data_IF_072687333344
#
_entry.id   IF_072687333344
#
_cell.length_a   1.000
_cell.length_b   1.000
_cell.length_c   1.000
_cell.angle_alpha   90.00
_cell.angle_beta   90.00
_cell.angle_gamma   90.00
#
_symmetry.space_group_name_H-M   'P 1'
#
loop_
_entity.id
_entity.type
_entity.pdbx_description
1 polymer ?
#
# COMPACT_ATOMS: atom_id res chain seq x y z
N UNK A 1 21.59 53.84 75.13
CA UNK A 1 20.39 53.32 75.04
C UNK A 1 19.32 53.40 74.59
N UNK A 2 19.03 52.83 73.24
CA UNK A 2 18.00 52.62 72.32
C UNK A 2 18.12 50.99 71.87
N UNK A 3 16.77 50.16 71.61
CA UNK A 3 16.71 48.88 71.04
C UNK A 3 16.53 48.89 69.90
N UNK A 4 16.83 47.72 69.44
CA UNK A 4 16.78 46.63 68.30
C UNK A 4 18.09 46.44 67.72
N UNK A 5 18.81 45.65 67.98
CA UNK A 5 18.16 43.96 67.66
C UNK A 5 17.01 43.86 66.83
N UNK A 6 17.70 43.21 65.54
CA UNK A 6 17.99 41.33 65.05
C UNK A 6 18.13 41.85 63.75
N UNK A 7 18.91 40.51 63.75
CA UNK A 7 19.71 39.87 62.72
C UNK A 7 19.29 39.56 61.01
N UNK A 8 19.88 39.55 59.80
CA UNK A 8 21.02 39.46 59.23
C UNK A 8 21.11 38.00 59.84
N UNK A 9 20.41 37.10 59.42
CA UNK A 9 20.76 35.43 58.97
C UNK A 9 19.55 34.80 57.73
N UNK A 10 19.79 35.50 56.77
CA UNK A 10 19.07 33.92 55.96
C UNK A 10 19.36 34.17 54.28
N UNK A 11 20.70 34.05 54.42
CA UNK A 11 21.12 33.01 52.87
C UNK A 11 21.42 31.86 53.77
N UNK A 12 21.06 30.56 52.95
CA UNK A 12 20.91 29.10 53.05
C UNK A 12 20.72 28.15 54.05
N UNK A 13 19.09 28.25 53.29
CA UNK A 13 18.58 27.50 53.91
C UNK A 13 16.92 27.05 53.71
N UNK A 14 16.66 26.63 52.46
CA UNK A 14 14.94 26.20 52.10
C UNK A 14 14.92 25.77 50.95
N UNK A 15 15.76 25.00 50.42
CA UNK A 15 15.89 24.63 49.40
C UNK A 15 15.04 22.93 49.24
N UNK A 16 13.94 22.77 50.08
CA UNK A 16 13.40 21.75 50.04
C UNK A 16 11.73 21.45 50.38
N UNK A 17 10.92 23.04 49.92
CA UNK A 17 9.69 23.02 50.68
C UNK A 17 8.78 22.94 48.95
N UNK A 18 9.25 22.67 47.85
CA UNK A 18 8.31 22.60 46.48
C UNK A 18 9.10 21.70 45.46
N UNK A 19 8.99 20.41 46.35
CA UNK A 19 9.57 19.04 45.94
C UNK A 19 7.81 18.20 46.09
N UNK A 20 6.99 18.94 46.86
CA UNK A 20 6.21 17.70 47.75
C UNK A 20 4.73 17.96 47.54
N UNK A 21 4.01 18.91 46.24
CA UNK A 21 2.88 19.35 45.32
C UNK A 21 2.37 19.47 44.41
N UNK A 22 3.19 18.83 43.02
CA UNK A 22 2.70 19.12 41.93
C UNK A 22 3.03 17.32 40.84
N UNK A 23 2.72 16.97 41.73
CA UNK A 23 1.92 15.26 41.18
C UNK A 23 0.73 15.05 41.96
N UNK A 24 -0.56 14.68 41.06
CA UNK A 24 -1.85 13.58 41.49
C UNK A 24 -2.84 15.06 41.41
N UNK A 25 -2.88 16.07 40.23
CA UNK A 25 -4.63 15.48 39.46
C UNK A 25 -4.08 15.85 37.82
N UNK A 26 -3.71 15.02 36.88
CA UNK A 26 -4.09 14.60 35.53
C UNK A 26 -5.37 15.33 35.29
N UNK A 27 -5.11 16.60 34.44
CA UNK A 27 -6.69 16.07 33.46
C UNK A 27 -6.06 15.32 32.49
N UNK A 28 -6.60 14.31 32.56
CA UNK A 28 -6.82 13.36 31.70
C UNK A 28 -7.28 13.57 30.28
N UNK A 29 -6.44 13.25 28.62
CA UNK A 29 -6.56 13.54 27.91
C UNK A 29 -6.64 15.00 27.42
N UNK A 30 -6.14 15.50 27.19
CA UNK A 30 -6.33 16.62 26.19
C UNK A 30 -6.84 15.84 24.62
N UNK A 31 -8.03 16.30 25.07
CA UNK A 31 -8.14 15.95 23.28
C UNK A 31 -7.97 16.51 22.11
N UNK A 32 -6.69 16.57 21.37
CA UNK A 32 -6.32 17.24 20.16
C UNK A 32 -7.69 17.31 19.34
N UNK A 33 -8.68 18.31 19.78
CA UNK A 33 -10.00 18.75 19.09
C UNK A 33 -9.10 18.83 17.27
N UNK A 34 -9.38 18.43 16.50
CA UNK A 34 -9.22 17.52 15.24
C UNK A 34 -9.28 18.76 13.67
N UNK A 35 -10.04 19.93 14.80
CA UNK A 35 -10.44 21.31 13.64
C UNK A 35 -9.45 22.59 13.67
N UNK A 36 -7.99 22.52 13.81
CA UNK A 36 -7.32 23.70 13.49
C UNK A 36 -7.01 23.10 11.95
N UNK A 37 -7.05 23.87 11.22
CA UNK A 37 -6.52 23.79 9.67
C UNK A 37 -5.02 23.49 9.83
N UNK A 38 -4.26 23.83 10.63
CA UNK A 38 -2.99 23.97 10.75
C UNK A 38 -2.71 22.02 11.62
N UNK A 39 -3.55 21.26 12.25
CA UNK A 39 -3.42 19.79 12.41
C UNK A 39 -3.69 19.35 11.41
N UNK A 40 -4.68 19.26 10.72
CA UNK A 40 -4.99 19.05 9.40
C UNK A 40 -3.26 19.05 8.38
N UNK A 41 -3.20 20.14 7.90
CA UNK A 41 -1.75 20.43 7.22
C UNK A 41 -0.73 19.29 7.61
N UNK A 42 -0.69 19.27 9.00
CA UNK A 42 0.85 18.42 9.43
C UNK A 42 0.18 16.94 9.22
N UNK A 43 -0.74 16.37 9.09
CA UNK A 43 -0.58 15.04 8.71
C UNK A 43 -0.87 15.03 7.58
N UNK A 44 -1.32 15.96 6.89
CA UNK A 44 -1.48 15.37 5.19
C UNK A 44 0.19 15.95 4.72
N UNK A 45 0.99 16.74 5.53
CA UNK A 45 2.23 16.79 4.71
C UNK A 45 3.34 15.74 5.76
N UNK A 46 3.18 14.61 6.65
CA UNK A 46 3.95 14.06 7.74
C UNK A 46 3.44 12.24 6.39
N UNK A 47 2.31 12.45 5.91
CA UNK A 47 1.53 11.37 5.35
C UNK A 47 2.50 11.26 3.77
N UNK A 48 2.65 13.03 3.03
CA UNK A 48 3.07 13.41 1.80
C UNK A 48 4.80 12.46 1.74
N UNK A 49 5.52 13.34 2.94
CA UNK A 49 6.42 13.21 3.18
C UNK A 49 6.82 11.76 3.12
N UNK A 50 6.25 11.24 3.70
CA UNK A 50 6.18 9.53 4.15
C UNK A 50 6.29 9.07 2.48
N UNK A 51 5.26 8.80 1.56
CA UNK A 51 5.04 8.61 0.21
C UNK A 51 6.00 9.05 -0.36
N UNK A 52 6.86 10.33 -0.84
CA UNK A 52 8.16 10.49 -1.35
C UNK A 52 9.64 10.12 -0.92
N UNK A 53 9.50 10.03 0.34
CA UNK A 53 10.38 8.65 1.28
C UNK A 53 10.66 7.24 0.62
N UNK A 54 9.25 6.82 0.55
CA UNK A 54 9.10 5.46 0.05
C UNK A 54 9.15 5.25 -1.36
N UNK A 55 8.98 6.26 -2.27
CA UNK A 55 9.12 5.94 -3.59
C UNK A 55 10.42 6.46 -4.33
N UNK A 56 11.54 6.71 -3.20
CA UNK A 56 12.64 6.78 -3.48
C UNK A 56 13.63 5.61 -3.38
N UNK A 57 12.96 4.94 -3.20
CA UNK A 57 13.34 3.54 -3.03
C UNK A 57 14.30 2.69 -4.30
N UNK A 58 15.27 2.20 -3.92
CA UNK A 58 15.72 1.77 -5.44
C UNK A 58 15.17 0.57 -6.28
N UNK A 59 15.19 0.74 -7.76
CA UNK A 59 14.21 0.21 -8.44
C UNK A 59 12.84 1.14 -8.60
N UNK A 60 12.31 2.04 -7.96
CA UNK A 60 11.12 2.40 -7.83
C UNK A 60 11.38 3.55 -8.33
N UNK A 61 10.28 3.96 -9.28
CA UNK A 61 10.33 5.50 -10.07
C UNK A 61 9.27 6.09 -9.96
N UNK A 62 8.83 7.02 -9.46
CA UNK A 62 7.75 8.02 -9.26
C UNK A 62 7.45 8.98 -10.26
N UNK A 63 6.43 8.65 -10.59
CA UNK A 63 6.17 9.71 -11.77
C UNK A 63 5.01 10.59 -11.86
N UNK A 64 4.49 10.06 -10.78
CA UNK A 64 3.12 11.22 -10.63
C UNK A 64 1.93 11.19 -8.79
N UNK A 65 1.21 12.41 -8.78
CA UNK A 65 0.57 12.08 -7.54
C UNK A 65 -0.77 13.16 -7.58
N UNK A 66 -1.63 12.41 -7.69
CA UNK A 66 -2.81 13.74 -7.91
C UNK A 66 -3.64 13.33 -6.41
N UNK A 67 -3.98 14.59 -6.15
CA UNK A 67 -4.78 14.33 -5.05
C UNK A 67 -5.85 14.91 -4.76
N UNK A 68 -7.48 14.68 -4.65
CA UNK A 68 -8.51 14.78 -4.53
C UNK A 68 -8.85 15.82 -3.21
N UNK A 69 -10.15 16.52 -3.82
CA UNK A 69 -10.64 17.19 -2.05
C UNK A 69 -10.66 16.27 -1.30
N UNK A 70 -10.10 16.95 -0.23
CA UNK A 70 -10.70 15.80 0.94
C UNK A 70 -12.25 15.78 1.54
N UNK A 71 -12.32 14.52 1.73
CA UNK A 71 -13.81 13.83 1.96
C UNK A 71 -13.94 13.87 3.97
N UNK A 72 -15.13 14.49 4.14
CA UNK A 72 -14.94 14.43 5.71
C UNK A 72 -16.33 13.78 6.32
N UNK A 73 -16.65 13.26 6.96
CA UNK A 73 -17.18 12.62 7.96
C UNK A 73 -17.34 12.83 9.56
N UNK A 74 -18.08 12.54 9.92
CA UNK A 74 -18.63 12.86 12.15
C UNK A 74 -17.58 12.68 12.47
N UNK A 75 -16.47 12.01 12.45
CA UNK A 75 -15.57 11.22 13.23
C UNK A 75 -14.00 10.92 12.45
N UNK A 76 -13.87 11.96 11.66
CA UNK A 76 -13.18 11.92 10.83
C UNK A 76 -12.76 12.53 8.64
N UNK A 77 -12.01 12.31 8.43
CA UNK A 77 -11.53 12.33 7.28
C UNK A 77 -10.66 11.68 6.46
N UNK A 78 -10.84 11.42 4.81
CA UNK A 78 -9.66 11.03 4.14
C UNK A 78 -9.49 12.07 2.73
N UNK A 79 -8.18 11.88 2.43
CA UNK A 79 -7.62 12.55 1.38
C UNK A 79 -7.60 11.33 0.57
N UNK A 80 -8.36 11.26 -0.57
CA UNK A 80 -7.56 10.60 -1.92
C UNK A 80 -6.79 10.40 -2.37
N UNK A 81 -5.62 9.85 -2.60
CA UNK A 81 -4.81 9.93 -3.44
C UNK A 81 -4.68 9.41 -4.72
N UNK A 82 -3.72 9.23 -5.72
CA UNK A 82 -3.79 8.85 -7.12
C UNK A 82 -2.29 8.86 -7.12
N UNK A 83 -1.71 7.86 -7.31
CA UNK A 83 -0.39 7.77 -7.48
C UNK A 83 0.33 7.18 -8.53
N UNK A 84 1.19 7.29 -9.82
CA UNK A 84 1.90 6.69 -10.79
C UNK A 84 3.29 6.32 -10.13
N UNK A 85 3.52 4.78 -10.46
CA UNK A 85 5.12 4.55 -9.77
C UNK A 85 5.35 3.79 -11.47
N UNK A 86 6.82 3.68 -11.37
CA UNK A 86 7.53 2.73 -12.32
C UNK A 86 8.66 1.89 -11.73
N UNK A 87 8.03 0.55 -11.70
CA UNK A 87 8.96 -0.52 -10.98
C UNK A 87 9.17 -2.23 -11.54
N UNK A 88 10.29 -2.54 -11.19
CA UNK A 88 10.28 -4.12 -11.13
C UNK A 88 9.24 -4.73 -10.51
N UNK A 89 8.10 -5.76 -11.21
CA UNK A 89 7.65 -6.77 -10.16
C UNK A 89 8.28 -7.49 -8.85
N UNK A 90 9.52 -7.45 -8.88
CA UNK A 90 9.93 -7.70 -7.30
C UNK A 90 9.87 -6.63 -6.23
N UNK A 91 9.86 -5.27 -6.55
CA UNK A 91 10.06 -4.05 -5.93
C UNK A 91 8.33 -3.89 -5.53
N UNK A 92 7.23 -4.45 -6.28
CA UNK A 92 6.04 -4.00 -5.44
C UNK A 92 5.46 -4.51 -4.61
N UNK A 93 5.83 -5.91 -4.00
CA UNK A 93 5.19 -6.30 -2.58
C UNK A 93 5.79 -5.36 -1.64
N UNK A 94 7.52 -5.45 -1.65
CA UNK A 94 8.15 -4.89 -0.68
C UNK A 94 7.63 -3.19 -0.62
N UNK A 95 7.08 -2.51 -1.72
CA UNK A 95 6.74 -1.35 -1.85
C UNK A 95 4.88 -0.78 -1.22
N UNK A 96 4.51 -1.85 -1.36
CA UNK A 96 2.70 -2.38 -0.67
C UNK A 96 3.24 -2.32 0.46
N UNK A 97 3.97 -3.17 1.07
CA UNK A 97 4.12 -3.41 2.45
C UNK A 97 4.57 -2.01 3.30
N UNK A 98 5.76 -1.68 2.93
CA UNK A 98 6.18 -0.39 3.32
C UNK A 98 5.26 1.00 3.84
N UNK A 99 4.42 1.50 2.62
CA UNK A 99 3.40 1.83 2.29
C UNK A 99 2.43 1.94 3.94
N UNK A 100 2.26 0.36 3.95
CA UNK A 100 1.30 0.31 4.96
C UNK A 100 1.74 0.40 6.66
N UNK A 101 3.09 0.98 7.02
CA UNK A 101 4.02 1.06 8.02
C UNK A 101 3.55 2.30 8.33
N UNK A 102 2.92 3.33 7.56
CA UNK A 102 2.72 4.62 7.83
C UNK A 102 1.76 4.75 8.68
N UNK A 103 2.37 5.52 9.83
CA UNK A 103 1.51 5.80 11.39
C UNK A 103 2.12 7.29 11.65
N UNK A 104 0.90 8.09 11.79
CA UNK A 104 1.38 9.41 11.92
C UNK A 104 -0.05 9.98 12.80
N UNK A 105 -0.04 10.32 14.36
CA UNK A 105 -1.70 10.18 14.85
C UNK A 105 -2.36 8.96 14.84
N UNK A 106 -3.66 9.77 14.49
CA UNK A 106 -4.42 8.77 14.19
C UNK A 106 -4.56 8.95 12.30
N UNK A 107 -3.76 9.00 11.77
CA UNK A 107 -3.54 8.77 10.30
C UNK A 107 -3.02 7.56 9.86
N UNK A 108 -4.00 7.12 8.61
CA UNK A 108 -3.04 5.92 8.66
C UNK A 108 -3.52 6.12 6.34
N UNK A 109 -2.01 5.10 5.73
CA UNK A 109 -2.12 5.18 4.14
C UNK A 109 -3.34 3.68 4.43
N UNK A 110 -4.14 3.81 3.17
CA UNK A 110 -5.15 2.44 2.73
C UNK A 110 -4.89 2.62 1.44
N UNK A 111 -4.26 1.32 0.62
CA UNK A 111 -4.59 1.36 -0.43
C UNK A 111 -6.03 0.94 -0.87
N UNK A 112 -6.40 1.44 -1.99
CA UNK A 112 -7.85 1.43 -2.32
C UNK A 112 -7.98 0.08 -3.43
N UNK A 113 -6.84 0.69 -4.41
CA UNK A 113 -7.08 -0.39 -6.01
C UNK A 113 -5.64 -0.01 -6.15
N UNK A 114 -4.84 -1.10 -7.04
CA UNK A 114 -3.99 -1.20 -7.96
C UNK A 114 -4.30 -1.63 -9.37
N UNK A 115 -3.73 -0.84 -9.81
CA UNK A 115 -3.53 -1.09 -11.30
C UNK A 115 -2.26 -1.48 -11.43
N UNK A 116 -1.62 -2.53 -12.51
CA UNK A 116 0.03 -2.73 -13.17
C UNK A 116 -0.41 -3.27 -14.48
N UNK A 117 0.24 -2.74 -15.14
CA UNK A 117 0.37 -2.91 -16.76
C UNK A 117 1.85 -3.01 -16.84
N UNK A 118 2.21 -4.00 -18.33
CA UNK A 118 3.58 -4.14 -18.80
C UNK A 118 3.90 -3.16 -19.39
N UNK A 119 5.02 -2.21 -19.45
CA UNK A 119 5.42 -1.40 -20.25
C UNK A 119 6.22 -2.35 -21.36
N UNK A 120 6.43 -1.65 -22.62
CA UNK A 120 7.21 -2.00 -23.94
C UNK A 120 8.90 -1.84 -22.84
N UNK A 121 9.13 -0.71 -22.13
CA UNK A 121 10.34 -0.49 -21.65
C UNK A 121 10.89 -1.91 -20.74
N UNK A 122 11.95 -1.80 -21.10
CA UNK A 122 12.86 -2.72 -19.63
C UNK A 122 14.38 -2.08 -19.33
N UNK A 123 13.99 -2.48 -17.90
CA UNK A 123 14.70 -2.25 -16.94
C UNK A 123 15.76 -3.52 -16.57
N UNK A 124 17.30 -3.57 -16.28
CA UNK A 124 17.88 -4.57 -15.94
C UNK A 124 17.82 -5.92 -16.58
N UNK A 125 17.32 -6.19 -17.69
CA UNK A 125 16.73 -7.32 -18.36
C UNK A 125 15.46 -7.65 -17.70
N UNK A 126 14.68 -7.11 -17.10
CA UNK A 126 13.65 -7.34 -16.77
C UNK A 126 12.22 -6.59 -17.56
N UNK A 127 11.28 -6.91 -17.35
CA UNK A 127 9.45 -5.79 -17.89
C UNK A 127 9.41 -4.58 -17.07
N UNK A 128 9.42 -3.23 -17.24
CA UNK A 128 9.31 -2.32 -16.67
C UNK A 128 7.79 -2.45 -16.09
N UNK A 129 7.25 -2.10 -14.86
CA UNK A 129 5.66 -2.33 -14.88
C UNK A 129 5.44 -0.75 -14.26
N UNK A 130 4.47 -0.20 -15.32
CA UNK A 130 3.56 1.05 -14.97
C UNK A 130 2.68 0.36 -13.94
N UNK A 131 2.45 1.50 -12.71
CA UNK A 131 1.39 0.97 -11.52
C UNK A 131 0.89 2.27 -10.93
N UNK A 132 -0.65 2.19 -10.80
CA UNK A 132 -1.15 2.93 -10.09
C UNK A 132 -1.96 2.81 -9.40
N UNK A 133 -1.70 3.84 -8.32
CA UNK A 133 -1.93 3.16 -6.89
C UNK A 133 -3.20 4.08 -6.42
N UNK A 134 -4.60 3.68 -6.38
CA UNK A 134 -5.46 4.28 -5.54
C UNK A 134 -5.30 4.13 -4.14
N UNK A 135 -5.12 5.53 -3.61
CA UNK A 135 -4.59 5.79 -1.96
C UNK A 135 -5.95 6.29 -1.43
N UNK A 136 -5.69 6.50 -0.20
CA UNK A 136 -6.35 7.67 1.06
C UNK A 136 -5.45 7.78 2.16
N UNK A 137 -4.70 8.76 2.69
CA UNK A 137 -4.68 9.28 3.94
C UNK A 137 -6.02 9.35 4.79
N UNK A 138 -5.97 8.12 5.60
CA UNK A 138 -7.51 8.22 6.47
C UNK A 138 -7.21 8.50 8.03
N UNK A 139 -7.69 9.42 8.40
CA UNK A 139 -7.48 10.28 9.69
C UNK A 139 -9.06 9.85 10.62
N UNK A 140 -9.06 9.25 11.85
CA UNK A 140 -10.32 8.45 12.44
C UNK A 140 -10.96 6.93 11.52
N UNK A 141 -11.42 6.52 12.24
CA UNK A 141 -12.78 5.17 11.66
C UNK A 141 -13.35 5.64 10.51
N UNK A 142 -13.23 4.84 9.10
CA UNK A 142 -14.13 5.23 7.82
C UNK A 142 -15.77 4.78 8.51
N UNK A 143 -16.43 5.40 8.24
CA UNK A 143 -17.61 4.59 8.99
C UNK A 143 -17.66 3.68 7.61
N UNK A 144 -18.39 2.65 8.11
CA UNK A 144 -18.86 1.58 6.85
C UNK A 144 -17.68 0.54 5.83
N UNK A 145 -16.51 1.01 6.26
CA UNK A 145 -15.68 0.54 5.63
C UNK A 145 -14.61 -0.61 6.42
N UNK A 146 -13.97 -1.33 5.46
CA UNK A 146 -13.30 -2.44 6.19
C UNK A 146 -12.20 -1.63 6.89
N UNK A 147 -11.54 -2.88 7.78
CA UNK A 147 -10.69 -1.74 8.70
C UNK A 147 -9.11 -2.25 7.68
N UNK A 148 -8.92 -1.01 8.12
CA UNK A 148 -7.52 -0.46 6.99
C UNK A 148 -6.36 -1.83 6.60
N UNK A 149 -6.06 -1.76 7.56
CA UNK A 149 -5.18 -2.98 7.98
C UNK A 149 -5.68 -4.16 7.36
N UNK A 150 -7.01 -4.68 7.83
CA UNK A 150 -7.44 -6.11 6.98
C UNK A 150 -7.47 -6.31 5.35
N UNK A 151 -7.98 -5.03 4.98
CA UNK A 151 -7.51 -4.19 3.23
C UNK A 151 -6.18 -4.87 2.76
N UNK A 152 -5.64 -3.62 3.34
CA UNK A 152 -4.41 -3.66 3.42
C UNK A 152 -3.50 -5.39 3.18
N UNK A 153 -3.55 -5.86 4.26
CA UNK A 153 -2.63 -7.29 4.00
C UNK A 153 -3.82 -8.14 2.85
N UNK A 154 -4.98 -7.98 2.90
CA UNK A 154 -5.40 -8.44 1.77
C UNK A 154 -4.48 -8.64 0.32
N UNK A 155 -4.47 -7.31 -0.14
CA UNK A 155 -3.99 -6.90 -1.14
C UNK A 155 -2.65 -7.41 -1.21
N UNK A 156 -1.86 -7.22 -0.03
CA UNK A 156 0.15 -7.68 0.11
C UNK A 156 -0.17 -9.65 -0.73
N UNK A 157 -1.21 -9.88 0.05
CA UNK A 157 -1.46 -11.36 -0.18
C UNK A 157 -1.83 -11.81 -1.30
N UNK A 158 -2.47 -11.11 -2.43
CA UNK A 158 -2.95 -11.50 -3.55
C UNK A 158 -1.87 -11.54 -4.76
N UNK A 159 -1.29 -9.88 -4.25
CA UNK A 159 0.22 -9.90 -4.62
C UNK A 159 1.21 -11.21 -4.99
N UNK A 160 1.41 -11.34 -3.55
CA UNK A 160 2.35 -12.35 -3.11
C UNK A 160 2.03 -13.40 -3.63
N UNK A 161 0.86 -14.13 -3.81
CA UNK A 161 0.35 -15.14 -4.55
C UNK A 161 0.81 -14.89 -6.32
N UNK A 162 0.38 -13.96 -6.81
CA UNK A 162 0.67 -13.92 -8.00
C UNK A 162 2.31 -14.15 -8.29
N UNK A 163 3.15 -13.02 -7.48
CA UNK A 163 4.37 -13.69 -7.75
C UNK A 163 5.14 -14.76 -7.65
N UNK A 164 3.95 -15.10 -6.74
CA UNK A 164 4.46 -17.15 -6.87
C UNK A 164 3.97 -18.00 -7.78
N UNK A 165 2.57 -17.64 -8.31
CA UNK A 165 1.73 -18.45 -9.59
C UNK A 165 2.23 -17.83 -10.70
N UNK A 166 3.04 -16.82 -11.12
CA UNK A 166 3.43 -16.37 -12.48
C UNK A 166 4.39 -15.25 -12.55
N UNK A 167 4.47 -14.52 -13.56
CA UNK A 167 5.75 -13.62 -13.97
C UNK A 167 4.71 -12.34 -14.85
N UNK A 168 5.82 -11.19 -14.96
CA UNK A 168 5.65 -10.18 -15.78
C UNK A 168 6.11 -10.54 -17.16
N UNK A 169 7.25 -11.30 -17.12
CA UNK A 169 8.41 -11.70 -18.20
C UNK A 169 7.76 -12.72 -19.30
N UNK A 170 7.78 -11.91 -20.75
CA UNK A 170 7.43 -13.06 -21.57
C UNK A 170 8.08 -14.18 -22.08
N UNK A 171 7.31 -15.66 -21.84
CA UNK A 171 8.04 -16.57 -22.62
C UNK A 171 8.17 -16.90 -23.57
N UNK A 172 8.08 -16.13 -24.38
CA UNK A 172 8.46 -15.84 -26.21
C UNK A 172 9.51 -14.93 -26.21
N UNK A 173 10.73 -15.55 -26.31
CA UNK A 173 11.87 -14.59 -27.38
C UNK A 173 12.16 -15.07 -28.38
N UNK A 174 12.68 -14.32 -29.34
CA UNK A 174 13.53 -14.68 -30.41
C UNK A 174 12.39 -15.71 -31.48
N UNK A 175 11.24 -15.29 -31.49
CA UNK A 175 10.21 -16.23 -31.79
C UNK A 175 9.91 -17.63 -31.84
N UNK A 176 10.50 -18.11 -30.33
CA UNK A 176 10.33 -19.35 -29.83
C UNK A 176 9.80 -19.37 -28.09
N UNK A 177 8.85 -20.45 -27.75
CA UNK A 177 8.20 -20.80 -26.91
C UNK A 177 9.94 -20.79 -25.64
N UNK A 178 9.86 -20.26 -24.51
CA UNK A 178 10.95 -20.17 -23.26
C UNK A 178 10.34 -20.96 -22.43
N UNK A 179 10.77 -22.26 -22.42
CA UNK A 179 10.19 -23.61 -21.30
C UNK A 179 10.71 -23.15 -20.07
N UNK A 180 10.19 -22.21 -19.29
CA UNK A 180 10.82 -22.22 -17.59
C UNK A 180 9.91 -23.51 -16.31
N UNK A 181 10.71 -23.94 -15.92
CA UNK A 181 9.83 -25.34 -15.27
C UNK A 181 9.12 -25.03 -14.38
N UNK A 182 7.56 -25.29 -14.68
CA UNK A 182 6.49 -24.45 -13.57
C UNK A 182 6.12 -23.66 -14.49
N UNK A 183 6.59 -22.60 -15.25
CA UNK A 183 5.65 -21.26 -15.87
C UNK A 183 5.64 -21.52 -17.10
N UNK A 184 4.31 -21.82 -16.76
CA UNK A 184 3.40 -21.35 -18.97
C UNK A 184 3.00 -19.92 -19.23
N UNK A 185 2.67 -19.39 -18.11
CA UNK A 185 2.06 -18.37 -18.12
C UNK A 185 2.91 -16.97 -17.96
N UNK A 186 2.38 -15.66 -18.10
CA UNK A 186 2.69 -14.41 -17.87
C UNK A 186 1.49 -13.39 -17.85
N UNK A 187 2.06 -12.30 -16.99
CA UNK A 187 0.89 -11.24 -16.88
C UNK A 187 0.94 -10.24 -17.61
N UNK A 188 0.12 -9.34 -18.40
CA UNK A 188 0.20 -7.83 -18.89
C UNK A 188 0.01 -7.45 -18.23
N UNK A 189 -1.49 -7.68 -18.26
CA UNK A 189 -2.32 -6.67 -17.00
C UNK A 189 -3.12 -7.09 -15.52
N UNK A 190 -2.81 -6.33 -14.54
CA UNK A 190 -3.56 -6.76 -12.99
C UNK A 190 -3.98 -5.57 -12.91
N UNK A 191 -5.42 -5.64 -12.05
CA UNK A 191 -5.92 -4.78 -11.94
C UNK A 191 -7.18 -5.50 -10.53
N UNK A 192 -6.88 -5.06 -9.26
CA UNK A 192 -7.25 -5.07 -8.04
C UNK A 192 -8.32 -3.77 -7.56
N UNK A 193 -9.42 -3.80 -7.86
CA UNK A 193 -10.41 -3.07 -6.97
C UNK A 193 -10.44 -3.25 -5.61
N UNK A 194 -11.05 -2.20 -4.98
CA UNK A 194 -11.42 -1.31 -3.53
C UNK A 194 -12.59 -2.98 -2.76
N UNK A 195 -13.44 -3.19 -3.83
CA UNK A 195 -14.06 -4.61 -3.15
C UNK A 195 -13.38 -5.90 -3.37
N UNK A 196 -12.31 -6.21 -3.44
CA UNK A 196 -11.82 -6.96 -4.10
C UNK A 196 -11.28 -7.94 -4.98
N UNK A 197 -12.26 -7.56 -5.92
CA UNK A 197 -12.35 -7.49 -7.45
C UNK A 197 -10.67 -7.90 -7.95
N UNK A 198 -10.17 -8.70 -8.62
CA UNK A 198 -9.09 -9.44 -9.21
C UNK A 198 -9.31 -9.35 -10.56
N UNK A 199 -8.60 -8.91 -11.54
CA UNK A 199 -8.94 -8.88 -12.44
C UNK A 199 -7.43 -9.00 -13.97
N UNK A 200 -7.13 -10.01 -14.51
CA UNK A 200 -5.40 -10.44 -14.77
C UNK A 200 -5.91 -10.69 -16.77
N UNK A 201 -5.15 -10.13 -17.02
CA UNK A 201 -4.80 -10.60 -18.99
C UNK A 201 -3.52 -10.68 -18.64
N UNK A 202 -3.47 -12.09 -19.42
CA UNK A 202 -2.07 -12.76 -19.74
C UNK A 202 -2.34 -13.34 -21.31
N UNK A 203 -0.88 -14.22 -21.32
CA UNK A 203 -0.92 -15.07 -21.91
C UNK A 203 -0.18 -16.20 -21.54
N UNK A 204 -0.71 -17.42 -22.16
CA UNK A 204 -0.34 -18.94 -21.76
C UNK A 204 0.67 -19.41 -22.67
N UNK A 205 1.76 -20.77 -22.81
CA UNK A 205 1.69 -21.14 -24.00
C UNK A 205 1.10 -22.42 -24.11
N UNK A 206 0.16 -22.66 -23.39
CA UNK A 206 -0.66 -23.71 -23.57
C UNK A 206 -2.06 -23.35 -23.02
N UNK A 207 -3.31 -24.31 -23.38
CA UNK A 207 -4.24 -24.06 -22.65
C UNK A 207 -4.28 -24.54 -21.45
N UNK A 208 -3.57 -25.39 -21.09
CA UNK A 208 -3.31 -25.83 -19.68
C UNK A 208 -2.89 -25.18 -18.89
N UNK A 209 -1.74 -24.25 -19.64
CA UNK A 209 -0.67 -23.58 -18.23
C UNK A 209 -1.80 -22.30 -17.95
N UNK A 210 -2.81 -21.89 -18.88
CA UNK A 210 -3.84 -20.59 -18.02
C UNK A 210 -5.37 -21.08 -16.77
N UNK A 211 -5.50 -22.76 -17.80
CA UNK A 211 -6.35 -23.23 -16.32
C UNK A 211 -5.65 -23.31 -14.95
N UNK A 212 -4.30 -24.52 -15.28
CA UNK A 212 -3.25 -24.30 -14.04
C UNK A 212 -3.28 -22.93 -13.46
N UNK A 213 -2.76 -22.02 -13.79
CA UNK A 213 -2.63 -20.63 -12.46
C UNK A 213 -4.10 -20.44 -12.01
N UNK A 214 -5.10 -20.11 -12.39
CA UNK A 214 -6.81 -20.19 -12.05
C UNK A 214 -6.74 -21.22 -10.56
N UNK A 215 -6.57 -22.50 -10.98
CA UNK A 215 -5.93 -23.49 -9.55
C UNK A 215 -4.77 -23.11 -8.80
N UNK A 216 -3.73 -22.66 -9.12
CA UNK A 216 -2.70 -22.70 -8.67
C UNK A 216 -2.89 -21.09 -7.35
N UNK A 217 -3.61 -20.32 -8.05
CA UNK A 217 -3.89 -18.90 -7.39
C UNK A 217 -4.92 -19.04 -6.46
N UNK A 218 -5.81 -20.13 -5.95
CA UNK A 218 -6.66 -20.90 -5.48
C UNK A 218 -6.37 -21.42 -4.43
N UNK A 219 -5.46 -22.27 -4.72
CA UNK A 219 -4.69 -23.22 -3.73
C UNK A 219 -3.61 -22.64 -3.03
N UNK A 220 -3.51 -20.88 -3.14
CA UNK A 220 -2.53 -20.30 -2.05
C UNK A 220 -3.32 -20.08 -0.81
N UNK A 221 -4.78 -20.13 -0.71
CA UNK A 221 -5.63 -19.27 -0.13
C UNK A 221 -5.93 -17.61 -0.26
N UNK A 222 -5.13 -17.17 -0.99
CA UNK A 222 -5.11 -15.80 -1.11
C UNK A 222 -6.33 -14.96 -1.73
N UNK A 223 -7.68 -15.92 -2.88
CA UNK A 223 -8.29 -15.74 -3.38
C UNK A 223 -9.31 -17.20 -3.44
N UNK A 224 -10.49 -16.48 -2.41
CA UNK A 224 -11.78 -17.44 -2.63
C UNK A 224 -12.65 -18.00 -3.99
N UNK A 225 -12.37 -17.29 -4.68
CA UNK A 225 -13.53 -17.27 -6.22
C UNK A 225 -11.92 -17.44 -7.65
N UNK A 226 -11.71 -18.36 -8.34
CA UNK A 226 -11.59 -17.81 -9.99
C UNK A 226 -12.14 -17.94 -11.20
N UNK A 227 -11.99 -17.51 -11.96
CA UNK A 227 -12.89 -17.94 -12.83
C UNK A 227 -12.32 -17.01 -14.07
N UNK A 228 -11.85 -17.63 -15.06
CA UNK A 228 -11.44 -18.12 -16.42
C UNK A 228 -12.38 -17.68 -17.27
N UNK A 229 -12.06 -16.11 -17.63
CA UNK A 229 -13.69 -15.50 -18.26
C UNK A 229 -13.80 -15.38 -19.96
N UNK A 230 -11.98 -15.60 -20.40
CA UNK A 230 -11.84 -15.55 -21.85
C UNK A 230 -10.30 -15.99 -21.72
N UNK A 231 -10.58 -17.02 -23.19
CA UNK A 231 -9.53 -17.77 -23.86
C UNK A 231 -9.39 -17.71 -25.54
N UNK A 232 -8.51 -17.32 -25.75
CA UNK A 232 -8.30 -16.85 -27.46
C UNK A 232 -6.92 -17.06 -27.79
N UNK A 233 -7.17 -18.29 -28.93
CA UNK A 233 -5.65 -18.39 -29.64
C UNK A 233 -5.23 -17.15 -30.08
N UNK A 234 -4.16 -16.82 -29.94
CA UNK A 234 -3.37 -15.60 -30.44
C UNK A 234 -1.64 -16.07 -31.47
N UNK A 235 -1.08 -14.90 -31.58
CA UNK A 235 0.36 -15.09 -32.10
C UNK A 235 0.57 -14.42 -31.60
N UNK A 236 1.99 -14.43 -30.63
CA UNK A 236 2.88 -13.31 -29.94
C UNK A 236 4.60 -13.81 -30.86
N UNK A 237 5.03 -12.66 -31.10
CA UNK A 237 6.14 -12.77 -32.34
C UNK A 237 6.38 -14.37 -32.97
N UNK A 238 5.16 -14.25 -33.62
CA UNK A 238 5.13 -15.40 -34.62
C UNK A 238 5.13 -17.15 -34.06
N UNK A 239 5.03 -17.13 -32.46
CA UNK A 239 4.48 -17.93 -31.73
C UNK A 239 3.08 -18.42 -31.37
N UNK A 240 2.47 -19.51 -31.76
CA UNK A 240 1.15 -19.70 -31.32
C UNK A 240 1.06 -19.66 -29.51
N UNK A 241 0.42 -19.01 -29.14
CA UNK A 241 -0.56 -18.97 -27.60
C UNK A 241 -1.55 -18.73 -27.32
N UNK A 242 -1.70 -18.50 -26.08
CA UNK A 242 -3.43 -18.57 -25.94
C UNK A 242 -3.49 -17.12 -24.71
N UNK A 243 -4.19 -15.90 -25.19
CA UNK A 243 -4.06 -14.87 -24.23
C UNK A 243 -5.66 -15.15 -23.65
N UNK A 244 -5.01 -14.87 -22.33
CA UNK A 244 -6.58 -15.26 -20.86
C UNK A 244 -6.82 -14.00 -20.40
N UNK A 245 -8.26 -13.91 -19.98
CA UNK A 245 -8.77 -13.39 -19.28
C UNK A 245 -9.22 -13.80 -17.97
N UNK A 246 -9.09 -13.37 -16.71
CA UNK A 246 -9.12 -13.91 -15.27
C UNK A 246 -9.07 -13.04 -14.34
N UNK A 247 -10.61 -13.49 -13.86
CA UNK A 247 -11.55 -12.70 -12.81
C UNK A 247 -11.18 -13.35 -11.57
N UNK A 248 -11.06 -12.65 -10.42
CA UNK A 248 -11.10 -13.75 -8.97
C UNK A 248 -11.70 -12.85 -8.09
N UNK A 249 -11.78 -13.22 -6.74
CA UNK A 249 -12.21 -12.43 -5.93
C UNK A 249 -11.28 -12.62 -4.57
N UNK A 250 -10.80 -11.53 -4.10
CA UNK A 250 -9.27 -11.56 -3.44
C UNK A 250 -10.51 -12.51 -1.66
N UNK A 251 -9.56 -13.43 -0.93
CA UNK A 251 -10.49 -13.93 0.63
C UNK A 251 -10.10 -12.99 1.43
N UNK A 252 -10.97 -12.99 2.44
CA UNK A 252 -10.98 -12.40 3.53
C UNK A 252 -10.03 -12.46 4.36
N UNK A 253 -9.21 -11.97 5.39
CA UNK A 253 -8.06 -12.24 5.71
C UNK A 253 -8.43 -13.31 7.05
#
# INVERSE_FOLDING_TARGET
>A
MNRRCVERWWWLAGAAVLLGALCLVLPAVAEVSSESGAGTYKIIKAGLDFLDETFAAPGVHFQELRMSPIVRWENGYELPLEVGVMALGEHLAPLLKKIQEFRFAEARLVNRALAVSVSAERVDGGPLLVVTLNQALVVGEPAGRPHVDAWNRRLIRVWEALAKATGFEPLVKERKAVTEPGRETWITNVRVDSDGRLQLTGYALSFKGATALGESLYKTGAVREVFLTALHRNTYEKVPVWRFDLVAVAAEP
#
